data_IF_783547174196
#
_entry.id   IF_783547174196
#
_cell.length_a   1.000
_cell.length_b   1.000
_cell.length_c   1.000
_cell.angle_alpha   90.00
_cell.angle_beta   90.00
_cell.angle_gamma   90.00
#
_symmetry.space_group_name_H-M   'P 1'
#
loop_
_entity.id
_entity.type
_entity.pdbx_description
1 polymer ?
#
# COMPACT_ATOMS: atom_id res chain seq x y z
N UNK A 1 15.33 -13.23 20.40
CA UNK A 1 14.25 -12.07 19.99
C UNK A 1 14.70 -11.07 19.81
N UNK A 2 15.52 -10.37 18.73
CA UNK A 2 15.88 -9.20 18.14
C UNK A 2 14.41 -8.54 17.75
N UNK A 3 14.27 -7.33 18.65
CA UNK A 3 13.16 -6.76 18.17
C UNK A 3 13.70 -5.93 16.97
N UNK A 4 12.74 -6.29 15.70
CA UNK A 4 13.08 -4.94 14.10
C UNK A 4 12.90 -3.60 14.55
N UNK A 5 13.90 -3.03 14.84
CA UNK A 5 13.99 -1.54 14.54
C UNK A 5 12.70 -1.15 13.68
N UNK A 6 12.09 -0.15 14.23
CA UNK A 6 10.57 0.18 13.93
C UNK A 6 11.66 1.35 13.05
N UNK A 7 11.43 1.64 11.89
CA UNK A 7 12.17 2.52 11.02
C UNK A 7 11.44 3.93 11.14
N UNK A 8 12.12 4.82 12.43
CA UNK A 8 11.26 6.02 12.81
C UNK A 8 12.38 7.50 11.94
N UNK A 9 11.99 7.12 10.73
CA UNK A 9 12.56 8.37 9.75
C UNK A 9 11.43 8.97 9.31
N UNK A 10 10.59 9.57 10.41
CA UNK A 10 9.89 10.79 10.41
C UNK A 10 10.41 11.77 10.90
N UNK A 11 11.74 11.67 11.30
CA UNK A 11 12.61 12.79 11.58
C UNK A 11 13.24 13.85 10.26
N UNK A 12 13.08 14.57 10.28
CA UNK A 12 13.56 15.50 8.47
C UNK A 12 12.55 15.25 7.23
N UNK A 13 11.46 14.43 8.10
CA UNK A 13 10.19 14.70 6.97
C UNK A 13 9.76 15.34 6.41
N UNK A 14 9.87 15.72 5.41
CA UNK A 14 8.65 17.67 4.57
C UNK A 14 7.29 17.23 4.82
N UNK A 15 6.79 18.39 4.68
CA UNK A 15 5.15 18.48 4.97
C UNK A 15 4.22 17.33 4.34
N UNK A 16 4.38 16.56 3.53
CA UNK A 16 3.77 15.31 3.44
C UNK A 16 3.85 13.97 4.07
N UNK A 17 5.26 14.23 4.52
CA UNK A 17 5.35 12.70 5.69
C UNK A 17 6.31 11.90 4.75
N UNK A 18 6.78 12.41 3.23
CA UNK A 18 7.69 11.36 2.08
C UNK A 18 9.06 11.40 2.61
N UNK A 19 9.39 10.54 2.72
CA UNK A 19 11.03 10.40 3.03
C UNK A 19 11.26 10.60 1.10
N UNK A 20 11.97 11.29 1.05
CA UNK A 20 12.62 11.89 -0.84
C UNK A 20 13.89 10.96 -0.80
N UNK A 21 14.64 11.03 0.36
CA UNK A 21 16.40 10.57 0.09
C UNK A 21 16.09 9.03 -0.09
N UNK A 22 14.71 8.34 0.79
CA UNK A 22 14.98 6.80 1.06
C UNK A 22 14.71 6.51 -0.52
N UNK A 23 13.69 7.29 -0.77
CA UNK A 23 12.79 7.01 -2.26
C UNK A 23 14.08 7.11 -3.41
N UNK A 24 14.97 7.65 -3.18
CA UNK A 24 16.05 7.92 -4.05
C UNK A 24 16.76 6.71 -4.14
N UNK A 25 17.25 6.27 -2.93
CA UNK A 25 17.90 5.66 -2.76
C UNK A 25 17.59 3.94 -3.24
N UNK A 26 16.40 3.98 -2.78
CA UNK A 26 14.97 2.64 -3.31
C UNK A 26 15.25 2.73 -5.30
N UNK A 27 15.09 4.14 -6.00
CA UNK A 27 15.06 3.89 -7.16
C UNK A 27 17.00 3.26 -7.48
N UNK A 28 17.89 4.27 -7.14
CA UNK A 28 18.80 3.40 -7.78
C UNK A 28 19.13 1.75 -7.20
N UNK A 29 18.75 1.20 -6.15
CA UNK A 29 18.78 0.04 -5.98
C UNK A 29 17.96 -0.75 -7.13
N UNK A 30 16.89 -0.14 -7.44
CA UNK A 30 16.02 -1.18 -8.79
C UNK A 30 16.70 -1.01 -9.68
N UNK A 31 17.31 0.44 -10.27
CA UNK A 31 17.89 0.55 -11.46
C UNK A 31 19.47 -0.47 -11.71
N UNK A 32 20.21 -0.94 -10.59
CA UNK A 32 21.29 -1.55 -10.58
C UNK A 32 20.73 -2.83 -10.32
N UNK A 33 19.94 -3.60 -9.49
CA UNK A 33 19.31 -4.83 -9.91
C UNK A 33 17.55 -4.69 -9.92
N UNK A 34 17.12 -4.85 -11.08
CA UNK A 34 15.75 -4.55 -11.41
C UNK A 34 15.38 -5.52 -11.17
N UNK A 35 15.20 -6.95 -10.46
CA UNK A 35 14.71 -8.38 -9.46
C UNK A 35 14.24 -7.38 -8.29
N UNK A 36 15.11 -6.53 -7.90
CA UNK A 36 14.72 -5.91 -6.25
C UNK A 36 13.12 -5.08 -6.42
N UNK A 37 12.87 -4.61 -7.25
CA UNK A 37 11.84 -3.54 -7.86
C UNK A 37 10.12 -4.36 -7.69
N UNK A 38 10.51 -5.62 -8.03
CA UNK A 38 9.63 -6.72 -8.40
C UNK A 38 8.92 -6.91 -7.03
N UNK A 39 7.72 -6.47 -7.23
CA UNK A 39 6.58 -6.78 -6.06
C UNK A 39 5.08 -7.41 -6.54
N UNK A 40 5.31 -8.72 -5.45
CA UNK A 40 4.66 -9.59 -5.61
C UNK A 40 2.85 -9.70 -4.24
N UNK A 41 1.79 -9.65 -4.76
CA UNK A 41 0.61 -9.47 -4.00
C UNK A 41 -0.14 -10.59 -4.19
N UNK A 42 -1.13 -10.77 -3.11
CA UNK A 42 -1.53 -11.62 -2.86
C UNK A 42 -2.80 -11.72 -1.73
N UNK A 43 -4.38 -12.23 -2.04
CA UNK A 43 -5.46 -12.04 -1.15
C UNK A 43 -5.73 -13.03 -1.26
N UNK A 44 -6.71 -13.97 -0.04
CA UNK A 44 -7.37 -15.02 0.21
C UNK A 44 -8.48 -14.79 0.30
N UNK A 45 -9.95 -14.78 0.19
CA UNK A 45 -11.06 -14.85 -0.04
C UNK A 45 -12.13 -15.92 0.31
N UNK A 46 -12.64 -15.85 2.07
CA UNK A 46 -13.33 -16.94 2.12
C UNK A 46 -15.07 -16.52 2.38
N UNK A 47 -15.64 -17.08 2.02
CA UNK A 47 -17.14 -16.75 2.17
C UNK A 47 -17.80 -16.68 3.41
N UNK A 48 -18.72 -16.10 3.69
CA UNK A 48 -19.23 -15.96 5.30
C UNK A 48 -20.85 -16.24 5.29
N UNK A 49 -21.17 -16.80 4.40
CA UNK A 49 -23.12 -16.86 4.33
C UNK A 49 -23.16 -15.56 3.76
N UNK A 50 -24.52 -15.69 2.67
CA UNK A 50 -25.44 -14.76 2.47
C UNK A 50 -24.28 -13.89 1.51
N UNK A 51 -24.49 -12.01 1.22
CA UNK A 51 -23.56 -11.61 0.86
C UNK A 51 -22.12 -11.39 0.78
N UNK A 52 -21.78 -11.69 2.45
CA UNK A 52 -20.43 -11.51 3.16
C UNK A 52 -19.42 -12.17 2.87
N UNK A 53 -18.54 -11.80 2.76
CA UNK A 53 -16.91 -12.25 2.77
C UNK A 53 -15.86 -11.40 3.68
N UNK A 54 -15.10 -12.67 3.52
CA UNK A 54 -13.64 -11.81 4.70
C UNK A 54 -12.46 -12.12 3.59
N UNK A 55 -12.15 -11.40 3.40
CA UNK A 55 -10.42 -10.81 2.58
C UNK A 55 -9.04 -11.03 3.24
N UNK A 56 -8.29 -11.84 3.90
CA UNK A 56 -7.19 -11.44 4.21
C UNK A 56 -5.91 -11.37 2.99
N UNK A 57 -4.94 -10.54 3.35
CA UNK A 57 -3.82 -10.41 2.64
C UNK A 57 -3.24 -11.05 2.70
N UNK A 58 -2.21 -11.75 1.71
CA UNK A 58 -0.83 -12.68 1.73
C UNK A 58 0.32 -11.73 2.45
N UNK A 59 1.57 -12.42 2.35
CA UNK A 59 2.94 -11.70 2.70
C UNK A 59 2.80 -11.25 1.69
N UNK A 60 3.31 -9.69 1.39
CA UNK A 60 4.15 -9.02 -0.21
C UNK A 60 5.58 -9.50 -0.17
N UNK A 61 6.01 -9.79 -1.28
CA UNK A 61 7.35 -10.30 -1.51
C UNK A 61 7.68 -9.14 -2.52
N UNK A 62 8.82 -8.48 -2.00
CA UNK A 62 9.54 -7.24 -2.60
C UNK A 62 10.73 -8.27 -3.32
N UNK A 63 11.33 -8.13 -4.06
CA UNK A 63 12.34 -9.48 -4.38
C UNK A 63 12.93 -10.43 -3.84
N UNK A 64 14.07 -10.40 -3.12
CA UNK A 64 13.93 -11.59 -2.45
C UNK A 64 12.98 -11.60 -0.86
N UNK A 65 12.72 -10.50 -0.45
CA UNK A 65 11.91 -10.64 0.71
C UNK A 65 10.75 -10.49 1.14
N UNK A 66 10.42 -11.15 1.91
CA UNK A 66 8.92 -11.47 2.04
C UNK A 66 8.67 -10.49 3.55
N UNK A 67 7.48 -10.10 3.23
CA UNK A 67 6.98 -8.89 4.55
C UNK A 67 6.03 -9.43 4.86
N UNK A 68 6.27 -9.70 6.07
CA UNK A 68 5.34 -10.47 7.51
C UNK A 68 3.91 -9.31 7.13
N UNK A 69 2.87 -9.39 6.10
CA UNK A 69 1.75 -8.93 6.80
C UNK A 69 0.29 -9.53 6.83
N UNK A 70 -0.65 -9.08 7.04
CA UNK A 70 -2.05 -10.36 7.01
C UNK A 70 -2.80 -9.06 7.39
N UNK A 71 -3.43 -8.28 6.97
CA UNK A 71 -4.81 -7.27 6.93
C UNK A 71 -6.27 -8.31 6.61
N UNK A 72 -7.03 -7.93 7.30
CA UNK A 72 -8.24 -8.55 7.04
C UNK A 72 -9.16 -7.17 6.92
N UNK A 73 -10.10 -7.97 5.00
CA UNK A 73 -11.20 -6.63 4.98
C UNK A 73 -12.47 -7.99 4.65
N UNK A 74 -13.53 -7.06 5.54
CA UNK A 74 -14.82 -7.85 5.31
C UNK A 74 -15.46 -6.77 4.33
N UNK A 75 -16.38 -7.73 3.37
CA UNK A 75 -17.13 -7.18 2.79
C UNK A 75 -18.48 -7.85 2.63
N UNK A 76 -19.63 -6.73 2.49
CA UNK A 76 -20.71 -7.18 2.41
C UNK A 76 -21.91 -6.39 1.76
N UNK A 77 -23.11 -6.17 1.17
CA UNK A 77 -23.89 -5.65 0.63
C UNK A 77 -24.68 -5.22 1.45
N UNK A 78 -25.73 -3.96 1.60
CA UNK A 78 -26.45 -3.05 1.69
C UNK A 78 -27.91 -4.06 1.73
N UNK A 79 -29.05 -4.07 2.53
CA UNK A 79 -30.10 -4.47 2.62
C UNK A 79 -31.14 -5.05 1.02
N UNK A 80 -31.08 -3.50 0.15
CA UNK A 80 -31.66 -3.30 -0.91
C UNK A 80 -30.76 -4.22 -1.65
N UNK A 81 -29.40 -4.37 -1.51
CA UNK A 81 -28.91 -5.61 -2.55
C UNK A 81 -28.39 -6.77 -1.78
N UNK A 82 -29.35 -7.00 -1.13
CA UNK A 82 -29.75 -8.58 -0.19
C UNK A 82 -28.62 -9.39 0.30
N UNK A 83 -28.25 -7.85 1.15
CA UNK A 83 -27.34 -8.18 2.48
C UNK A 83 -27.54 -7.69 3.49
N UNK A 84 -26.79 -7.71 4.73
CA UNK A 84 -26.70 -7.34 6.12
C UNK A 84 -25.72 -6.25 6.68
N UNK A 85 -25.76 -5.16 5.76
CA UNK A 85 -25.37 -4.01 5.78
C UNK A 85 -24.15 -4.26 6.91
N UNK A 86 -23.03 -5.28 7.17
CA UNK A 86 -22.05 -5.60 8.25
C UNK A 86 -20.76 -4.94 7.63
N UNK A 87 -20.56 -4.50 6.50
CA UNK A 87 -19.29 -3.74 6.05
C UNK A 87 -19.73 -3.33 4.62
N UNK A 88 -18.71 -2.66 4.37
CA UNK A 88 -18.80 -2.10 2.86
C UNK A 88 -18.61 -3.12 1.88
N UNK A 89 -19.48 -2.18 0.80
CA UNK A 89 -19.43 -2.89 -0.44
C UNK A 89 -18.67 -3.54 -1.30
N UNK A 90 -18.39 -4.64 -2.11
CA UNK A 90 -17.56 -4.54 -2.82
C UNK A 90 -16.66 -3.31 -4.07
N UNK A 91 -17.77 -2.75 -4.18
CA UNK A 91 -17.57 -1.56 -4.86
C UNK A 91 -17.17 -0.30 -4.50
N UNK A 92 -17.41 -0.04 -3.48
CA UNK A 92 -16.65 0.93 -2.27
C UNK A 92 -15.66 0.57 -2.07
N UNK A 93 -15.46 -0.99 -1.77
CA UNK A 93 -14.12 -0.92 -1.64
C UNK A 93 -12.96 -1.02 -2.65
N UNK A 94 -13.38 -1.18 -3.81
CA UNK A 94 -12.85 -1.09 -4.94
C UNK A 94 -12.53 0.46 -4.95
N UNK A 95 -13.21 1.27 -4.93
CA UNK A 95 -13.41 2.90 -5.17
C UNK A 95 -12.57 3.30 -3.68
N UNK A 96 -12.09 3.01 -2.56
CA UNK A 96 -11.45 3.32 -1.77
C UNK A 96 -9.93 2.79 -1.55
N UNK A 97 -9.79 1.66 -2.65
CA UNK A 97 -8.80 1.32 -3.14
C UNK A 97 -7.99 2.04 -3.77
N UNK A 98 -8.93 2.30 -5.30
CA UNK A 98 -8.62 3.16 -6.18
C UNK A 98 -8.26 4.67 -5.85
N UNK A 99 -9.31 5.14 -4.73
CA UNK A 99 -8.40 6.78 -4.32
C UNK A 99 -7.54 7.12 -3.53
N UNK A 100 -7.32 5.66 -2.91
CA UNK A 100 -5.94 5.95 -1.95
C UNK A 100 -4.95 5.64 -3.20
N UNK A 101 -4.60 4.61 -4.00
CA UNK A 101 -3.55 5.06 -4.66
C UNK A 101 -3.07 6.27 -5.77
N UNK A 102 -4.42 6.68 -6.52
CA UNK A 102 -4.32 8.01 -7.01
C UNK A 102 -4.00 9.50 -6.37
N UNK A 103 -4.37 9.04 -4.88
CA UNK A 103 -4.08 10.29 -3.75
C UNK A 103 -2.52 10.31 -3.74
N UNK A 104 -2.00 8.81 -3.15
CA UNK A 104 -0.89 9.12 -2.87
C UNK A 104 0.28 9.15 -3.93
N UNK A 105 0.01 8.81 -5.38
CA UNK A 105 1.12 8.90 -6.31
C UNK A 105 0.90 10.55 -6.23
N UNK A 106 -0.23 11.18 -6.44
CA UNK A 106 -0.43 12.08 -6.32
C UNK A 106 1.50 12.96 -5.94
N UNK A 107 0.97 13.02 -4.20
CA UNK A 107 1.87 13.49 -3.43
C UNK A 107 3.00 13.28 -3.50
N UNK A 108 3.53 11.85 -4.14
CA UNK A 108 4.61 11.38 -4.36
C UNK A 108 5.14 12.39 -5.77
N UNK A 109 4.53 12.10 -6.78
CA UNK A 109 5.15 12.84 -8.08
C UNK A 109 5.28 14.81 -7.58
N UNK A 110 4.91 15.00 -7.35
CA UNK A 110 4.66 16.52 -7.05
C UNK A 110 6.12 16.66 -6.37
N UNK A 111 6.60 16.20 -5.15
CA UNK A 111 7.87 16.04 -4.54
C UNK A 111 9.08 15.48 -5.28
N UNK A 112 8.77 14.63 -6.14
CA UNK A 112 10.09 14.41 -6.78
C UNK A 112 10.68 15.20 -8.12
N UNK A 113 9.33 15.87 -8.43
CA UNK A 113 9.81 16.61 -9.71
C UNK A 113 9.99 18.44 -8.60
N UNK A 114 9.76 18.55 -7.42
CA UNK A 114 10.24 20.05 -6.91
C UNK A 114 11.99 19.41 -6.45
N UNK A 115 12.36 18.29 -5.57
CA UNK A 115 13.15 18.00 -4.94
C UNK A 115 14.58 18.13 -6.68
N UNK A 116 13.95 17.56 -7.47
CA UNK A 116 14.99 17.31 -9.17
C UNK A 116 15.38 18.79 -9.32
N UNK A 117 14.44 20.10 -9.13
CA UNK A 117 14.59 21.23 -9.27
C UNK A 117 15.48 22.08 -8.52
N UNK A 118 15.67 21.47 -7.15
CA UNK A 118 16.87 22.54 -5.85
C UNK A 118 17.74 21.84 -6.11
N UNK A 119 18.33 20.81 -6.92
CA UNK A 119 19.33 20.03 -7.14
C UNK A 119 20.32 20.46 -8.56
N UNK A 120 19.51 21.22 -9.22
CA UNK A 120 19.60 21.70 -10.63
C UNK A 120 20.50 23.21 -10.49
N UNK A 121 20.40 24.05 -9.02
CA UNK A 121 20.68 25.17 -9.24
C UNK A 121 22.02 25.24 -8.25
#
# INVERSE_FOLDING_TARGET
>A
MGEREMNTNIKGTPDNGINVGALREFADQVAAKPAAGIATFGVVTTWKGGTRTRARTMPLVLGDTALARGFVIDADEPAELLGTDTAANPQELIMAALNACMTVESHCLKRQASASRAVAM
#
